data_IF_306364420822
#
_entry.id   IF_306364420822
#
_cell.length_a   1.000
_cell.length_b   1.000
_cell.length_c   1.000
_cell.angle_alpha   90.00
_cell.angle_beta   90.00
_cell.angle_gamma   90.00
#
_symmetry.space_group_name_H-M   'P 1'
#
loop_
_entity.id
_entity.type
_entity.pdbx_description
1 polymer ?
#
# COMPACT_ATOMS: atom_id res chain seq x y z
N UNK A 1 -5.21 -3.89 24.16
CA UNK A 1 -4.27 -4.35 23.47
C UNK A 1 -4.87 -4.85 22.09
N UNK A 2 -6.01 -5.04 21.84
CA UNK A 2 -6.95 -5.77 20.97
C UNK A 2 -7.18 -4.32 19.98
N UNK A 3 -7.64 -3.44 20.98
CA UNK A 3 -8.09 -2.02 20.11
C UNK A 3 -7.12 -1.45 19.32
N UNK A 4 -6.28 -1.57 20.55
CA UNK A 4 -4.94 -0.67 20.18
C UNK A 4 -4.38 -1.16 19.08
N UNK A 5 -4.21 -2.29 18.42
CA UNK A 5 -3.25 -2.92 17.03
C UNK A 5 -4.44 -2.77 15.89
N UNK A 6 -5.83 -2.81 16.12
CA UNK A 6 -6.87 -2.31 15.15
C UNK A 6 -6.78 -0.79 14.69
N UNK A 7 -6.57 -0.23 15.81
CA UNK A 7 -6.53 1.48 15.73
C UNK A 7 -5.58 2.22 15.17
N UNK A 8 -4.52 1.47 15.64
CA UNK A 8 -3.28 2.30 14.86
C UNK A 8 -2.92 1.89 13.64
N UNK A 9 -2.40 0.35 13.06
CA UNK A 9 -2.87 0.21 12.33
C UNK A 9 -3.63 0.98 11.31
N UNK A 10 -5.08 0.87 10.97
CA UNK A 10 -5.46 1.52 10.41
C UNK A 10 -5.10 3.28 10.50
N UNK A 11 -4.59 3.61 11.78
CA UNK A 11 -4.17 5.28 11.21
C UNK A 11 -3.02 4.87 10.28
N UNK A 12 -2.14 4.39 10.29
CA UNK A 12 -1.09 4.16 8.98
C UNK A 12 -2.00 3.97 7.83
N UNK A 13 -2.52 3.26 7.42
CA UNK A 13 -3.35 3.42 6.34
C UNK A 13 -3.95 4.00 5.96
N UNK A 14 -4.70 4.86 6.86
CA UNK A 14 -5.64 6.55 6.73
C UNK A 14 -4.73 7.57 6.33
N UNK A 15 -3.25 7.65 6.97
CA UNK A 15 -2.50 8.42 6.55
C UNK A 15 -1.82 8.35 5.14
N UNK A 16 -1.75 7.10 4.88
CA UNK A 16 -1.07 6.94 3.71
C UNK A 16 -1.79 7.15 2.47
N UNK A 17 -3.43 6.99 2.35
CA UNK A 17 -3.90 6.60 1.70
C UNK A 17 -4.56 8.32 1.32
N UNK A 18 -4.31 9.06 2.54
CA UNK A 18 -4.12 10.90 2.40
C UNK A 18 -3.73 11.23 0.86
N UNK A 19 -2.51 10.98 1.16
CA UNK A 19 -0.76 10.81 0.50
C UNK A 19 -1.22 10.52 -0.79
N UNK A 20 -1.51 9.01 -0.96
CA UNK A 20 -1.82 8.33 -2.09
C UNK A 20 -3.10 9.05 -3.33
N UNK A 21 -3.54 9.70 -2.39
CA UNK A 21 -4.47 10.84 -3.22
C UNK A 21 -4.39 11.50 -3.80
N UNK A 22 -3.76 12.02 -3.01
CA UNK A 22 -2.94 13.45 -4.01
C UNK A 22 -2.25 13.08 -5.00
N UNK A 23 -0.91 11.71 -4.72
CA UNK A 23 -0.26 11.45 -5.82
C UNK A 23 -1.12 11.34 -6.53
N UNK A 24 -1.77 10.20 -6.95
CA UNK A 24 -2.74 9.42 -7.74
C UNK A 24 -3.65 10.37 -8.44
N UNK A 25 -4.04 11.74 -8.18
CA UNK A 25 -5.14 12.83 -8.54
C UNK A 25 -6.42 12.06 -8.36
N UNK A 26 -6.75 11.26 -7.19
CA UNK A 26 -7.74 10.83 -7.21
C UNK A 26 -9.09 11.41 -6.67
N UNK A 27 -9.89 11.52 -7.67
CA UNK A 27 -11.07 12.58 -6.77
C UNK A 27 -12.32 11.71 -5.86
N UNK A 28 -12.36 10.41 -5.95
CA UNK A 28 -13.29 9.45 -4.93
C UNK A 28 -12.52 8.36 -4.62
N UNK A 29 -12.74 8.46 -3.17
CA UNK A 29 -12.06 7.06 -2.40
C UNK A 29 -13.71 5.95 -2.02
N UNK A 30 -14.01 5.32 -1.77
CA UNK A 30 -14.98 4.89 -1.33
C UNK A 30 -16.12 5.01 -1.46
N UNK A 31 -16.74 6.37 -2.44
CA UNK A 31 -17.59 6.39 -3.15
C UNK A 31 -18.00 7.79 -2.30
N UNK A 32 -16.95 8.53 -1.84
CA UNK A 32 -16.37 9.87 -1.09
C UNK A 32 -15.44 10.59 -1.48
N UNK A 33 -15.68 12.11 -1.77
CA UNK A 33 -14.62 12.83 -2.16
C UNK A 33 -13.48 12.71 -1.44
N UNK A 34 -12.47 12.69 -2.26
CA UNK A 34 -11.08 12.89 -1.24
C UNK A 34 -10.67 13.97 -0.61
N UNK A 35 -10.01 14.32 0.21
CA UNK A 35 -9.41 15.22 0.94
C UNK A 35 -8.91 16.93 -0.41
N UNK A 36 -8.19 15.90 -1.02
CA UNK A 36 -7.63 17.07 -2.34
C UNK A 36 -8.74 17.55 -3.29
N UNK A 37 -9.94 16.87 -3.17
CA UNK A 37 -10.79 17.04 -4.19
C UNK A 37 -11.74 18.07 -3.78
N UNK A 38 -12.35 17.66 -2.20
CA UNK A 38 -13.55 18.55 -1.10
C UNK A 38 -12.35 19.97 -0.81
N UNK A 39 -11.07 19.98 -0.67
CA UNK A 39 -10.35 21.28 -0.30
C UNK A 39 -9.07 21.64 -1.32
N UNK A 40 -8.70 21.50 -0.79
CA UNK A 40 -6.89 21.34 -1.82
C UNK A 40 -6.25 20.68 -1.48
N UNK A 41 -4.76 20.27 -2.53
CA UNK A 41 -3.76 19.53 -2.17
C UNK A 41 -2.90 19.94 -0.93
N UNK A 42 -2.38 21.41 -0.59
CA UNK A 42 -2.35 21.34 0.13
C UNK A 42 -2.69 21.13 2.03
N UNK A 43 -4.06 21.47 1.92
CA UNK A 43 -4.82 20.72 3.17
C UNK A 43 -4.54 19.32 2.99
N UNK A 44 -4.82 18.59 1.69
CA UNK A 44 -4.19 16.79 1.87
C UNK A 44 -3.23 16.72 2.90
N UNK A 45 -2.31 17.52 2.44
CA UNK A 45 -0.71 16.99 2.67
C UNK A 45 -0.67 16.99 4.13
N UNK A 46 -1.45 18.42 4.58
CA UNK A 46 -1.07 18.88 5.66
C UNK A 46 -2.13 17.84 6.68
N UNK A 47 -2.66 17.46 6.67
CA UNK A 47 -3.90 16.35 6.86
C UNK A 47 -2.89 14.96 7.42
N UNK A 48 -2.70 14.55 6.12
CA UNK A 48 -1.78 13.04 6.09
C UNK A 48 -0.56 13.83 7.07
N UNK A 49 0.41 14.80 7.51
CA UNK A 49 1.18 15.13 8.39
C UNK A 49 0.66 15.12 9.12
N UNK A 50 0.15 15.61 9.73
CA UNK A 50 -0.85 15.86 11.26
C UNK A 50 -1.38 13.86 11.67
N UNK A 51 -1.67 13.40 10.64
CA UNK A 51 -1.91 11.90 11.20
C UNK A 51 -0.45 11.40 11.27
N UNK A 52 0.58 11.28 10.39
CA UNK A 52 1.94 10.94 10.85
C UNK A 52 2.32 11.39 11.88
N UNK A 53 2.07 12.61 12.39
CA UNK A 53 2.66 12.48 13.98
C UNK A 53 2.36 12.55 14.91
N UNK A 54 0.51 12.52 14.57
CA UNK A 54 -0.18 11.20 15.45
C UNK A 54 -0.03 9.59 15.74
N UNK A 55 0.17 9.14 14.60
CA UNK A 55 0.53 8.34 14.91
C UNK A 55 2.58 8.12 15.44
N UNK A 56 2.85 8.64 15.22
CA UNK A 56 4.68 8.73 15.83
C UNK A 56 3.80 9.20 17.28
N UNK A 57 3.37 10.13 17.68
CA UNK A 57 3.18 10.33 18.91
C UNK A 57 2.52 8.83 19.74
N UNK A 58 1.61 8.06 19.41
CA UNK A 58 1.24 7.01 19.70
C UNK A 58 2.26 5.92 19.55
N UNK A 59 3.48 5.61 18.70
CA UNK A 59 4.48 5.34 18.72
C UNK A 59 4.99 5.34 20.02
N UNK A 60 5.74 6.94 20.23
CA UNK A 60 6.65 6.43 21.23
C UNK A 60 6.03 6.38 22.81
N UNK A 61 4.57 5.91 22.90
CA UNK A 61 4.36 5.42 24.21
C UNK A 61 4.49 3.76 24.54
N UNK A 62 5.05 3.14 23.13
CA UNK A 62 4.94 1.95 23.42
C UNK A 62 7.08 1.85 23.88
N UNK A 63 7.20 1.04 24.81
CA UNK A 63 8.27 1.13 25.16
C UNK A 63 9.39 -0.03 24.72
N UNK A 64 8.93 -0.93 24.12
CA UNK A 64 9.40 -2.43 23.16
C UNK A 64 10.37 -1.79 21.97
N UNK A 65 11.43 -1.30 21.69
CA UNK A 65 12.58 -1.10 20.56
C UNK A 65 12.28 -2.09 19.72
N UNK A 66 11.61 -3.36 19.51
CA UNK A 66 11.77 -4.19 18.91
C UNK A 66 11.01 -3.55 17.51
N UNK A 67 9.70 -2.97 17.84
CA UNK A 67 8.56 -2.08 17.53
C UNK A 67 8.94 -1.48 16.67
N UNK A 68 9.65 -0.01 17.56
CA UNK A 68 10.00 0.72 17.09
C UNK A 68 11.29 0.44 15.92
N UNK A 69 11.93 -0.24 15.79
CA UNK A 69 12.88 -0.72 14.86
C UNK A 69 11.73 -1.28 13.26
N UNK A 70 11.35 -2.24 13.82
CA UNK A 70 10.44 -2.87 12.68
C UNK A 70 9.39 -1.66 12.04
N UNK A 71 8.98 -1.14 12.94
CA UNK A 71 8.30 0.43 11.94
C UNK A 71 8.79 1.09 11.31
N UNK A 72 10.26 1.45 12.11
CA UNK A 72 10.97 2.47 11.26
C UNK A 72 11.38 2.40 10.02
N UNK A 73 11.95 0.64 9.81
CA UNK A 73 12.68 0.26 8.69
C UNK A 73 11.49 0.02 7.65
N UNK A 74 10.18 -0.44 8.12
CA UNK A 74 8.94 -0.13 7.15
C UNK A 74 9.02 0.74 6.83
N UNK A 75 8.68 1.77 7.20
CA UNK A 75 8.43 2.94 6.78
C UNK A 75 9.16 3.70 5.76
N UNK A 76 10.59 3.19 6.13
CA UNK A 76 11.86 3.27 5.15
C UNK A 76 11.43 2.81 3.93
N UNK A 77 11.25 1.11 4.08
CA UNK A 77 10.89 0.33 2.78
C UNK A 77 9.60 0.69 1.91
N UNK A 78 8.17 1.58 2.44
CA UNK A 78 7.08 1.44 1.96
C UNK A 78 7.82 3.32 1.07
N UNK A 79 8.45 4.16 1.47
CA UNK A 79 8.81 5.63 1.07
C UNK A 79 9.54 5.11 -0.08
N UNK A 80 10.28 3.98 -0.26
CA UNK A 80 11.43 4.08 -1.70
C UNK A 80 10.19 3.53 -2.11
N UNK A 81 9.52 2.03 -1.91
CA UNK A 81 8.70 1.78 -2.84
C UNK A 81 7.86 2.85 -3.68
N UNK A 82 7.50 3.57 -3.53
CA UNK A 82 6.43 4.85 -3.50
C UNK A 82 7.74 5.42 -4.91
N UNK A 83 8.58 6.03 -4.43
CA UNK A 83 9.45 6.73 -5.10
C UNK A 83 10.01 5.64 -6.33
N UNK A 84 9.83 4.70 -6.22
CA UNK A 84 10.05 3.70 -7.53
C UNK A 84 9.11 3.42 -8.05
N UNK A 85 7.72 2.93 -7.68
CA UNK A 85 6.55 2.96 -8.60
C UNK A 85 6.23 4.41 -9.28
N UNK A 86 6.77 5.75 -8.84
CA UNK A 86 6.30 7.04 -9.55
C UNK A 86 7.48 7.14 -10.67
N UNK A 87 8.91 6.39 -10.50
CA UNK A 87 10.05 6.15 -11.21
C UNK A 87 9.32 5.19 -12.71
N UNK A 88 8.69 3.98 -12.22
CA UNK A 88 8.18 3.44 -13.22
C UNK A 88 7.03 3.40 -13.82
N UNK A 89 6.55 4.42 -13.85
CA UNK A 89 4.82 4.97 -14.26
C UNK A 89 5.34 4.58 -16.12
N UNK A 90 4.62 4.40 -16.91
CA UNK A 90 4.38 4.43 -18.21
C UNK A 90 5.89 3.56 -18.67
N UNK A 91 6.61 2.66 -17.84
CA UNK A 91 7.99 2.55 -17.89
C UNK A 91 7.35 0.93 -18.72
N UNK A 92 6.88 0.56 -20.03
CA UNK A 92 7.17 -0.53 -20.70
C UNK A 92 8.11 -1.81 -20.78
N UNK A 93 9.01 -1.74 -20.04
CA UNK A 93 10.44 -2.42 -19.77
C UNK A 93 10.04 -3.04 -18.51
N UNK A 94 9.33 -2.56 -17.49
CA UNK A 94 9.04 -3.40 -16.32
C UNK A 94 9.58 -4.65 -16.23
N UNK A 95 9.75 -5.70 -15.31
CA UNK A 95 9.49 -7.22 -15.58
C UNK A 95 8.54 -7.56 -14.33
N UNK A 96 8.32 -8.64 -14.13
CA UNK A 96 7.58 -9.59 -13.11
C UNK A 96 8.61 -9.34 -11.94
N UNK A 97 9.72 -9.73 -11.78
CA UNK A 97 10.35 -9.22 -10.48
C UNK A 97 10.57 -7.80 -10.15
N UNK A 98 10.22 -6.62 -10.99
CA UNK A 98 9.85 -5.25 -10.30
C UNK A 98 8.73 -5.47 -9.98
N UNK A 99 7.22 -5.93 -10.34
CA UNK A 99 6.16 -5.62 -10.45
C UNK A 99 6.33 -6.52 -8.70
N UNK A 100 6.35 -7.77 -8.63
CA UNK A 100 6.28 -8.21 -7.34
C UNK A 100 7.48 -7.46 -6.14
N UNK A 101 8.55 -7.03 -6.73
CA UNK A 101 9.23 -5.83 -5.42
C UNK A 101 8.14 -4.62 -5.46
N UNK A 102 7.77 -4.05 -5.96
CA UNK A 102 6.73 -3.04 -6.21
C UNK A 102 5.54 -3.73 -5.04
N UNK A 103 4.36 -3.95 -4.93
CA UNK A 103 3.14 -4.54 -4.52
C UNK A 103 3.80 -5.43 -3.50
N UNK A 104 5.23 -5.96 -2.88
CA UNK A 104 6.14 -6.19 -1.74
C UNK A 104 5.85 -4.93 -0.75
N UNK A 105 6.21 -3.60 -1.55
CA UNK A 105 6.93 -2.37 -0.62
C UNK A 105 5.85 -1.66 -0.26
N UNK A 106 4.87 -1.31 -1.75
CA UNK A 106 3.02 -0.72 -1.35
C UNK A 106 2.22 -1.33 -0.90
N UNK A 107 2.03 -3.03 -0.50
CA UNK A 107 0.93 -3.19 0.12
C UNK A 107 1.38 -4.43 1.12
N UNK A 108 2.08 -5.39 0.73
CA UNK A 108 2.43 -6.25 1.58
C UNK A 108 3.07 -6.37 3.08
N UNK A 109 3.94 -5.48 3.06
CA UNK A 109 4.68 -4.87 3.82
C UNK A 109 4.11 -4.61 4.89
N UNK A 110 2.64 -3.83 4.41
CA UNK A 110 1.92 -2.78 6.08
C UNK A 110 0.86 -4.04 6.25
N UNK A 111 0.92 -5.08 5.90
CA UNK A 111 -0.22 -6.28 6.24
C UNK A 111 1.17 -7.16 7.20
N UNK A 112 2.19 -7.21 6.70
CA UNK A 112 3.36 -7.71 7.59
C UNK A 112 3.73 -7.11 8.56
N UNK A 113 3.53 -5.90 8.51
CA UNK A 113 4.28 -4.94 9.53
C UNK A 113 3.15 -4.92 10.87
N UNK A 114 1.91 -5.01 10.29
CA UNK A 114 0.57 -5.11 11.20
C UNK A 114 0.29 -6.54 12.04
N UNK A 115 1.04 -7.77 11.55
CA UNK A 115 0.93 -9.04 12.20
C UNK A 115 1.93 -9.42 12.61
N UNK A 116 3.45 -8.80 12.43
CA UNK A 116 4.20 -8.76 13.41
C UNK A 116 4.38 -7.63 14.51
N UNK A 117 4.14 -6.18 14.51
CA UNK A 117 3.86 -5.52 15.34
C UNK A 117 2.41 -6.23 16.90
N UNK A 118 1.56 -6.94 15.78
CA UNK A 118 0.58 -7.54 17.06
C UNK A 118 0.87 -8.37 17.51
N UNK A 119 1.97 -9.76 17.25
CA UNK A 119 2.46 -10.59 17.86
C UNK A 119 3.92 -10.05 18.83
N UNK A 120 4.48 -9.05 18.73
CA UNK A 120 5.24 -8.83 19.49
C UNK A 120 4.66 -7.87 20.62
N UNK A 121 4.17 -7.14 20.47
CA UNK A 121 2.93 -6.18 21.41
C UNK A 121 2.34 -7.27 21.93
N UNK A 122 2.03 -8.47 21.56
CA UNK A 122 1.45 -9.99 22.81
C UNK A 122 2.07 -10.86 23.49
N UNK A 123 3.51 -10.32 23.12
CA UNK A 123 4.41 -11.20 23.78
C UNK A 123 4.84 -12.13 23.23
N UNK A 124 4.23 -12.78 22.12
CA UNK A 124 4.64 -14.18 21.31
C UNK A 124 5.97 -14.55 21.74
N UNK A 125 6.08 -16.06 21.03
CA UNK A 125 7.64 -16.20 20.91
C UNK A 125 8.19 -15.65 19.61
N UNK A 126 9.73 -15.82 19.42
CA UNK A 126 10.30 -15.40 18.23
C UNK A 126 9.71 -16.00 16.91
N UNK A 127 9.57 -17.23 17.59
CA UNK A 127 9.05 -18.43 16.23
C UNK A 127 7.53 -17.71 15.68
N UNK A 128 6.94 -17.34 16.81
CA UNK A 128 5.34 -17.10 16.26
C UNK A 128 5.72 -15.54 15.51
N UNK A 129 6.46 -14.75 16.05
CA UNK A 129 6.95 -13.17 15.31
C UNK A 129 6.84 -13.45 14.02
N UNK A 130 8.29 -14.85 13.40
CA UNK A 130 8.44 -15.05 12.28
C UNK A 130 7.41 -15.61 11.60
N UNK A 131 6.50 -16.04 12.15
CA UNK A 131 5.24 -17.26 11.37
C UNK A 131 4.31 -16.15 10.83
N UNK A 132 3.93 -15.60 11.42
CA UNK A 132 2.59 -14.14 11.29
C UNK A 132 3.45 -13.21 10.53
N UNK A 133 4.57 -12.88 10.83
CA UNK A 133 5.62 -12.09 9.96
C UNK A 133 5.15 -12.86 8.30
N UNK A 134 5.34 -13.91 8.23
CA UNK A 134 5.42 -14.25 6.77
C UNK A 134 3.93 -14.56 6.46
N UNK A 135 3.20 -14.95 7.20
CA UNK A 135 1.45 -15.20 7.30
C UNK A 135 0.76 -13.34 6.66
N UNK A 136 1.36 -11.98 6.86
CA UNK A 136 1.54 -10.98 6.74
C UNK A 136 1.38 -10.49 5.47
N UNK A 137 2.82 -11.32 4.81
CA UNK A 137 3.54 -10.91 3.90
C UNK A 137 2.62 -11.65 2.81
N UNK A 138 2.26 -12.90 2.90
CA UNK A 138 1.72 -13.84 2.01
C UNK A 138 -0.04 -13.00 1.48
N UNK A 139 -0.17 -12.82 2.97
CA UNK A 139 -2.04 -12.36 2.34
C UNK A 139 -1.69 -11.16 2.21
N UNK A 140 -0.51 -10.17 1.94
CA UNK A 140 -0.80 -8.79 1.41
C UNK A 140 -0.27 -8.76 -0.23
N UNK A 141 0.71 -9.91 -0.62
CA UNK A 141 0.88 -9.84 -1.58
C UNK A 141 -0.36 -10.92 -2.48
N UNK A 142 -0.99 -11.18 -2.13
CA UNK A 142 -2.10 -11.91 -2.77
C UNK A 142 -3.25 -11.29 -2.83
N UNK A 143 -3.75 -10.30 -2.00
CA UNK A 143 -4.67 -9.13 -2.09
C UNK A 143 -4.29 -7.98 -2.90
N UNK A 144 -3.04 -8.01 -3.44
CA UNK A 144 -2.58 -6.82 -4.17
C UNK A 144 -3.06 -7.49 -5.48
N UNK A 145 -2.04 -8.74 -5.40
CA UNK A 145 -2.63 -9.36 -7.35
C UNK A 145 -4.07 -9.82 -7.20
N UNK A 146 -5.18 -10.11 -6.43
CA UNK A 146 -6.47 -10.33 -6.47
C UNK A 146 -6.99 -8.95 -7.03
N UNK A 147 -6.36 -7.46 -6.50
CA UNK A 147 -6.92 -6.26 -6.67
C UNK A 147 -6.37 -5.38 -7.85
N UNK A 148 -5.44 -5.83 -8.29
CA UNK A 148 -4.77 -5.84 -9.60
C UNK A 148 -5.36 -6.16 -10.84
N UNK A 149 -6.24 -7.27 -10.42
CA UNK A 149 -6.91 -8.50 -11.58
C UNK A 149 -8.20 -8.32 -11.47
N UNK A 150 -8.63 -7.65 -10.52
CA UNK A 150 -10.56 -7.25 -10.02
C UNK A 150 -10.31 -5.57 -10.76
N UNK A 151 -9.27 -4.88 -11.20
CA UNK A 151 -9.32 -3.77 -11.90
C UNK A 151 -9.71 -3.50 -13.14
N UNK A 152 -9.28 -5.58 -14.08
CA UNK A 152 -10.15 -5.67 -15.22
C UNK A 152 -11.05 -6.47 -15.39
N UNK A 153 -11.72 -7.54 -14.54
CA UNK A 153 -12.55 -8.32 -14.40
C UNK A 153 -13.59 -7.27 -13.68
N UNK A 154 -13.70 -6.61 -13.06
CA UNK A 154 -14.95 -6.36 -12.06
C UNK A 154 -15.56 -5.46 -12.93
N UNK A 155 -16.62 -4.71 -12.47
CA UNK A 155 -17.86 -3.57 -13.00
C UNK A 155 -17.30 -2.11 -12.50
N UNK A 156 -17.66 -1.70 -13.08
CA UNK A 156 -17.07 0.39 -12.43
C UNK A 156 -17.86 0.59 -10.72
N UNK A 157 -19.39 -0.19 -11.43
CA UNK A 157 -19.95 0.09 -10.14
C UNK A 157 -19.60 -0.94 -9.38
N UNK A 158 -19.23 -1.92 -8.93
CA UNK A 158 -18.32 -2.77 -7.62
C UNK A 158 -16.91 -1.85 -7.72
N UNK A 159 -16.07 -1.51 -8.69
CA UNK A 159 -14.97 -1.14 -8.36
C UNK A 159 -14.81 0.64 -7.43
N UNK A 160 -15.87 1.23 -7.88
CA UNK A 160 -16.18 2.99 -7.50
C UNK A 160 -14.88 3.52 -8.63
N UNK A 161 -14.42 2.90 -9.56
CA UNK A 161 -13.76 3.64 -10.46
C UNK A 161 -13.79 2.93 -11.61
N UNK A 162 -13.25 3.92 -12.96
CA UNK A 162 -13.15 3.08 -14.32
C UNK A 162 -12.51 1.59 -14.38
N UNK A 163 -13.02 0.73 -15.17
CA UNK A 163 -12.07 -0.64 -15.68
C UNK A 163 -10.82 -0.28 -16.21
N UNK A 164 -9.65 -0.59 -15.31
CA UNK A 164 -8.46 -0.40 -15.80
C UNK A 164 -7.70 0.98 -15.70
N UNK A 165 -8.44 1.49 -14.99
CA UNK A 165 -7.91 2.79 -14.31
C UNK A 165 -6.01 3.00 -14.05
N UNK A 166 -5.65 1.33 -13.54
CA UNK A 166 -4.45 1.53 -13.20
C UNK A 166 -3.67 1.22 -14.45
N UNK A 167 -3.86 0.96 -15.54
CA UNK A 167 -3.12 0.96 -16.94
C UNK A 167 -3.38 2.64 -17.44
N UNK A 168 -3.95 3.17 -17.22
CA UNK A 168 -4.81 4.73 -17.85
C UNK A 168 -3.72 5.58 -16.93
N UNK A 169 -3.65 4.94 -15.97
CA UNK A 169 -2.49 6.35 -14.79
C UNK A 169 -1.11 5.42 -14.95
N UNK A 170 -0.53 4.60 -16.09
CA UNK A 170 0.72 4.26 -16.61
C UNK A 170 1.04 3.37 -15.39
N UNK A 171 0.35 2.43 -14.80
CA UNK A 171 0.75 1.28 -13.40
C UNK A 171 0.67 -0.20 -14.23
N UNK A 172 1.57 -0.69 -14.92
CA UNK A 172 1.64 -1.79 -15.58
C UNK A 172 1.73 -2.49 -14.34
N UNK A 173 0.31 -3.28 -14.25
CA UNK A 173 0.17 -4.38 -13.50
C UNK A 173 -0.18 -5.66 -13.89
N UNK A 174 0.06 -7.17 -12.88
CA UNK A 174 0.16 -8.46 -13.49
C UNK A 174 -0.06 -9.12 -14.77
N UNK A 175 -1.80 -8.55 -14.85
CA UNK A 175 -1.88 -9.26 -16.25
C UNK A 175 -1.55 -8.23 -17.59
N UNK A 176 -1.32 -7.05 -17.74
CA UNK A 176 -0.69 -6.27 -19.00
C UNK A 176 0.96 -6.92 -18.78
N UNK A 177 1.42 -7.14 -17.76
CA UNK A 177 3.28 -8.10 -18.17
C UNK A 177 2.76 -9.42 -18.82
N UNK A 178 1.74 -10.16 -18.31
CA UNK A 178 1.71 -11.47 -18.62
C UNK A 178 1.09 -11.20 -20.26
N UNK A 179 0.71 -10.18 -20.82
CA UNK A 179 0.16 -10.20 -21.73
C UNK A 179 1.07 -9.50 -22.88
N UNK A 180 1.91 -8.56 -22.62
CA UNK A 180 3.01 -8.08 -23.06
C UNK A 180 3.72 -9.47 -23.35
N UNK A 181 4.17 -9.94 -22.60
CA UNK A 181 4.98 -11.28 -22.45
C UNK A 181 4.91 -12.56 -23.43
N UNK A 182 3.21 -12.66 -23.79
CA UNK A 182 2.69 -13.24 -24.46
C UNK A 182 2.69 -12.93 -25.93
N UNK A 183 2.37 -11.60 -26.17
CA UNK A 183 1.96 -10.82 -27.51
C UNK A 183 2.51 -9.34 -27.35
N UNK A 184 4.20 -9.65 -28.12
CA UNK A 184 4.70 -8.85 -28.27
C UNK A 184 4.54 -7.95 -29.36
N UNK A 185 3.37 -7.54 -30.22
CA UNK A 185 2.51 -6.50 -30.84
C UNK A 185 2.25 -5.39 -30.14
N UNK A 186 1.67 -6.39 -28.72
CA UNK A 186 0.46 -5.55 -27.39
C UNK A 186 1.54 -4.53 -26.92
N UNK A 187 3.17 -4.66 -26.50
CA UNK A 187 4.13 -3.84 -26.28
C UNK A 187 4.26 -2.61 -26.40
N UNK A 188 4.35 -2.25 -28.27
CA UNK A 188 3.75 -1.35 -29.27
C UNK A 188 2.75 -0.51 -29.74
N UNK A 189 1.52 -0.90 -28.53
CA UNK A 189 0.74 -0.19 -28.57
C UNK A 189 0.70 0.82 -27.30
#
# INVERSE_FOLDING_TARGET
>A
IRDFCLSRGLGDVYKRQVHDDVIDKSDKRRGRLTISKKWDQSTAILTGNFLLAMGLKHLSEISDTRVHTTISKSIVDVCRGELFQFQDQFNSNQTITNYLRRINRKTALLIQLSTQVGAITSNASNDVIRKLKMIGHYIGMSFQIIDDVLDFTSSEKKLGKPVGSDLMNGHITLPVLLEMRKNKTFKDK
#
